data_IF_960781418605
#
_entry.id   IF_960781418605
#
_cell.length_a   1.000
_cell.length_b   1.000
_cell.length_c   1.000
_cell.angle_alpha   90.00
_cell.angle_beta   90.00
_cell.angle_gamma   90.00
#
_symmetry.space_group_name_H-M   'P 1'
#
loop_
_entity.id
_entity.type
_entity.pdbx_description
1 polymer ?
#
# COMPACT_ATOMS: atom_id res chain seq x y z
N UNK A 1 7.80 29.71 -4.09
CA UNK A 1 9.01 28.93 -4.81
C UNK A 1 9.89 27.43 -4.58
N UNK A 2 9.73 26.79 -4.85
CA UNK A 2 9.90 25.48 -5.34
C UNK A 2 11.97 25.51 -4.97
N UNK A 3 12.24 24.94 -4.11
CA UNK A 3 13.61 24.96 -3.83
C UNK A 3 14.01 23.44 -4.63
N UNK A 4 14.97 23.36 -4.93
CA UNK A 4 15.56 21.81 -5.46
C UNK A 4 15.99 21.41 -4.33
N UNK A 5 15.39 20.32 -4.33
CA UNK A 5 15.38 18.94 -3.02
C UNK A 5 17.81 19.38 -2.31
N UNK A 6 18.66 19.81 -3.17
CA UNK A 6 19.93 20.15 -3.27
C UNK A 6 20.01 21.30 -2.20
N UNK A 7 19.05 22.11 -2.24
CA UNK A 7 19.33 23.87 -1.76
C UNK A 7 18.96 23.87 -0.58
N UNK A 8 18.09 22.89 0.01
CA UNK A 8 17.41 22.63 1.41
C UNK A 8 18.27 21.95 2.43
N UNK A 9 19.56 21.34 1.92
CA UNK A 9 20.26 20.68 2.77
C UNK A 9 21.39 21.59 3.46
N UNK A 10 21.91 23.09 2.58
CA UNK A 10 22.52 24.06 3.61
C UNK A 10 21.87 24.28 4.68
N UNK A 11 20.99 23.97 5.16
CA UNK A 11 19.63 24.78 6.33
C UNK A 11 19.76 23.74 7.16
N UNK A 12 20.19 22.07 7.20
CA UNK A 12 20.18 21.60 8.23
C UNK A 12 21.38 21.35 8.74
N UNK A 13 21.46 20.79 10.44
CA UNK A 13 22.19 20.60 11.07
C UNK A 13 23.04 20.05 10.49
N UNK A 14 24.59 20.16 10.67
CA UNK A 14 25.98 19.54 9.65
C UNK A 14 26.15 17.92 10.00
N UNK A 15 25.46 17.48 11.20
CA UNK A 15 25.31 15.73 10.88
C UNK A 15 24.44 15.54 10.40
N UNK A 16 23.05 16.06 10.00
CA UNK A 16 22.56 15.70 8.56
C UNK A 16 22.84 15.67 7.73
N UNK A 17 23.29 16.72 7.14
CA UNK A 17 24.04 17.29 5.87
C UNK A 17 25.10 15.87 5.74
N UNK A 18 25.91 15.46 6.44
CA UNK A 18 26.93 14.62 6.41
C UNK A 18 26.08 13.17 6.32
N UNK A 19 24.76 12.89 6.78
CA UNK A 19 24.83 11.57 6.36
C UNK A 19 23.80 11.65 5.42
N UNK A 20 23.09 12.65 5.03
CA UNK A 20 22.48 12.78 3.60
C UNK A 20 23.35 12.62 2.41
N UNK A 21 24.66 13.46 2.59
CA UNK A 21 24.93 12.93 1.63
C UNK A 21 26.39 11.86 1.73
N UNK A 22 26.26 11.13 2.62
CA UNK A 22 26.47 9.91 2.70
C UNK A 22 25.89 8.88 2.14
N UNK A 23 24.68 8.91 2.25
CA UNK A 23 24.04 7.92 1.83
C UNK A 23 23.66 8.06 0.30
N UNK A 24 23.80 9.53 -0.03
CA UNK A 24 23.63 9.74 -1.53
C UNK A 24 24.55 9.04 -2.36
N UNK A 25 25.90 9.13 -1.69
CA UNK A 25 27.38 8.59 -2.19
C UNK A 25 27.53 7.07 -2.45
N UNK A 26 26.76 6.34 -1.32
CA UNK A 26 26.60 5.00 -1.27
C UNK A 26 25.59 4.61 -2.03
N UNK A 27 24.84 5.18 -2.28
CA UNK A 27 23.40 4.96 -3.48
C UNK A 27 24.28 4.79 -4.55
N UNK A 28 25.51 6.21 -4.87
CA UNK A 28 25.41 6.34 -6.09
C UNK A 28 27.20 5.44 -6.46
N UNK A 29 27.48 4.84 -5.87
CA UNK A 29 28.57 4.04 -5.62
C UNK A 29 27.85 2.38 -5.94
N UNK A 30 26.72 2.21 -5.20
CA UNK A 30 26.23 0.66 -5.72
C UNK A 30 25.48 1.16 -7.07
N UNK A 31 24.69 1.98 -7.72
CA UNK A 31 24.77 2.20 -8.84
C UNK A 31 25.70 2.21 -9.90
N UNK A 32 27.08 2.69 -9.73
CA UNK A 32 27.86 2.20 -10.56
C UNK A 32 28.71 1.08 -10.65
N UNK A 33 28.84 0.61 -9.75
CA UNK A 33 28.95 -0.75 -9.56
C UNK A 33 27.21 -1.57 -10.05
N UNK A 34 26.60 -1.73 -9.78
CA UNK A 34 25.96 -2.53 -10.47
C UNK A 34 25.52 -2.22 -12.58
N UNK A 35 26.17 -0.79 -12.89
CA UNK A 35 26.19 -0.45 -14.22
C UNK A 35 27.65 -1.09 -14.89
N UNK A 36 28.60 -1.48 -13.84
CA UNK A 36 29.71 -1.79 -14.30
C UNK A 36 29.53 -3.73 -14.48
N UNK A 37 28.80 -3.93 -13.68
CA UNK A 37 28.53 -5.37 -13.63
C UNK A 37 27.61 -6.00 -14.97
N UNK A 38 26.67 -5.15 -14.66
CA UNK A 38 25.60 -5.33 -16.45
C UNK A 38 26.90 -5.13 -17.52
N UNK A 39 27.56 -3.94 -18.18
CA UNK A 39 28.31 -3.98 -19.04
C UNK A 39 29.45 -5.35 -19.17
N UNK A 40 29.96 -5.70 -18.03
CA UNK A 40 30.84 -6.82 -17.75
C UNK A 40 30.14 -8.52 -18.05
N UNK A 41 29.29 -8.73 -18.02
CA UNK A 41 27.94 -9.25 -18.02
C UNK A 41 27.45 -9.43 -19.93
N UNK A 42 27.27 -8.70 -20.45
CA UNK A 42 26.74 -8.38 -21.93
C UNK A 42 28.34 -8.41 -22.55
N UNK A 43 28.94 -8.00 -22.29
CA UNK A 43 30.40 -8.40 -23.51
C UNK A 43 31.13 -9.91 -23.35
N UNK A 44 30.82 -10.25 -22.04
CA UNK A 44 31.18 -11.75 -22.00
C UNK A 44 30.53 -12.57 -22.76
N UNK A 45 28.72 -12.68 -22.79
CA UNK A 45 27.61 -12.97 -23.45
C UNK A 45 28.00 -13.19 -24.94
N UNK A 46 28.71 -11.99 -25.56
CA UNK A 46 28.98 -11.43 -26.74
C UNK A 46 29.97 -12.26 -27.46
N UNK A 47 30.44 -12.35 -26.76
CA UNK A 47 31.90 -13.20 -27.23
C UNK A 47 32.19 -14.50 -26.85
N UNK A 48 31.48 -15.21 -26.53
CA UNK A 48 31.09 -16.57 -26.06
C UNK A 48 30.21 -16.92 -27.39
N UNK A 49 28.99 -16.22 -28.02
CA UNK A 49 28.70 -16.44 -28.72
C UNK A 49 29.39 -16.27 -30.11
N UNK A 50 30.41 -15.65 -30.34
CA UNK A 50 30.99 -15.22 -31.35
C UNK A 50 32.35 -16.21 -31.49
N UNK A 51 32.41 -17.03 -30.38
CA UNK A 51 33.46 -18.25 -30.73
C UNK A 51 32.64 -19.38 -31.00
N UNK A 52 31.18 -19.71 -30.73
CA UNK A 52 30.61 -20.65 -30.82
C UNK A 52 29.92 -20.63 -32.06
N UNK A 53 29.75 -19.63 -33.10
CA UNK A 53 29.54 -19.61 -34.42
C UNK A 53 30.93 -19.88 -35.69
N UNK A 54 32.17 -19.98 -34.94
CA UNK A 54 33.27 -20.60 -35.53
C UNK A 54 33.65 -21.59 -35.94
N UNK A 55 33.50 -22.54 -34.83
CA UNK A 55 33.53 -23.95 -34.58
C UNK A 55 33.14 -24.50 -34.08
N UNK A 56 31.84 -25.45 -35.03
CA UNK A 56 30.95 -26.22 -34.81
C UNK A 56 31.68 -27.63 -33.93
N UNK A 57 32.58 -27.72 -33.73
CA UNK A 57 32.82 -29.38 -32.61
C UNK A 57 33.28 -28.49 -30.87
N UNK A 58 33.08 -27.45 -31.07
CA UNK A 58 32.93 -26.86 -29.87
C UNK A 58 31.77 -27.15 -28.88
N UNK A 59 30.42 -26.83 -30.11
CA UNK A 59 29.26 -27.04 -29.84
C UNK A 59 28.85 -27.88 -29.05
N UNK A 60 29.52 -28.86 -29.54
CA UNK A 60 29.17 -30.42 -29.77
C UNK A 60 29.66 -30.94 -28.33
N UNK A 61 30.98 -30.54 -28.11
CA UNK A 61 31.56 -30.86 -26.59
C UNK A 61 30.25 -30.18 -25.41
N UNK A 62 29.90 -28.70 -25.77
CA UNK A 62 29.36 -28.19 -24.86
C UNK A 62 27.83 -28.88 -24.56
N UNK A 63 27.46 -29.63 -25.48
CA UNK A 63 25.97 -30.31 -25.05
C UNK A 63 26.54 -31.38 -24.31
N UNK A 64 26.70 -32.16 -24.35
CA UNK A 64 27.38 -33.53 -24.15
C UNK A 64 28.46 -33.04 -22.39
N UNK A 65 28.42 -32.44 -22.14
CA UNK A 65 29.31 -31.85 -20.97
C UNK A 65 28.04 -31.16 -19.55
N UNK A 66 27.41 -30.30 -20.01
CA UNK A 66 26.07 -29.60 -19.45
C UNK A 66 24.90 -30.91 -20.02
N UNK A 67 24.35 -31.37 -19.13
CA UNK A 67 23.39 -31.98 -18.61
C UNK A 67 22.85 -30.69 -18.54
N UNK A 68 21.87 -30.06 -19.70
CA UNK A 68 20.89 -28.65 -19.36
C UNK A 68 19.56 -29.29 -19.50
N UNK A 69 19.38 -30.14 -18.19
CA UNK A 69 17.91 -29.86 -17.80
C UNK A 69 17.66 -28.65 -17.17
N UNK A 70 16.83 -27.49 -18.27
CA UNK A 70 16.27 -26.66 -17.53
C UNK A 70 16.84 -25.83 -16.57
N UNK A 71 17.59 -24.75 -16.13
CA UNK A 71 17.73 -24.01 -15.68
C UNK A 71 17.19 -22.41 -16.10
N UNK A 72 16.15 -22.10 -15.37
CA UNK A 72 15.59 -20.79 -16.05
C UNK A 72 16.15 -19.72 -15.45
N UNK A 73 16.76 -18.86 -16.10
CA UNK A 73 16.88 -17.15 -15.82
C UNK A 73 17.31 -16.70 -14.06
N UNK A 74 18.77 -16.39 -13.73
CA UNK A 74 19.59 -16.11 -12.93
C UNK A 74 18.30 -14.70 -13.13
N UNK A 75 17.41 -15.10 -11.65
CA UNK A 75 16.89 -13.43 -11.17
C UNK A 75 17.78 -12.59 -10.11
N UNK A 76 17.69 -11.29 -10.21
CA UNK A 76 18.79 -10.54 -9.25
C UNK A 76 17.84 -10.51 -7.86
N UNK A 77 18.29 -10.58 -6.77
CA UNK A 77 18.34 -11.22 -5.73
C UNK A 77 18.05 -9.12 -4.90
N UNK A 78 16.76 -9.07 -5.42
CA UNK A 78 16.12 -7.85 -4.85
C UNK A 78 14.80 -7.85 -4.79
N UNK A 79 14.37 -9.23 -5.08
CA UNK A 79 12.64 -9.52 -5.09
C UNK A 79 12.54 -10.50 -3.65
N UNK A 80 13.38 -11.50 -3.55
CA UNK A 80 13.34 -12.45 -2.05
C UNK A 80 13.01 -12.16 -1.41
N UNK A 81 12.85 -10.89 -0.12
CA UNK A 81 12.99 -10.05 1.09
C UNK A 81 11.69 -9.67 0.50
N UNK A 82 11.16 -8.64 -0.24
CA UNK A 82 9.94 -8.11 -1.04
C UNK A 82 8.84 -9.09 -0.80
N UNK A 83 9.01 -10.16 -1.76
CA UNK A 83 7.90 -11.02 -1.71
C UNK A 83 7.73 -11.47 0.04
N UNK A 84 8.83 -12.11 0.85
CA UNK A 84 8.63 -12.77 2.29
C UNK A 84 7.91 -11.52 2.99
N UNK A 85 8.46 -10.29 2.58
CA UNK A 85 7.23 -9.68 3.95
C UNK A 85 6.09 -9.01 3.49
N UNK A 86 5.92 -8.94 2.05
CA UNK A 86 4.60 -8.64 1.76
C UNK A 86 3.80 -10.08 2.13
N UNK A 87 4.28 -11.50 2.24
CA UNK A 87 3.41 -12.89 2.54
C UNK A 87 3.14 -12.82 4.15
N UNK A 88 4.02 -12.07 4.96
CA UNK A 88 3.93 -11.67 5.97
C UNK A 88 2.70 -10.76 5.97
N UNK A 89 2.88 -9.89 5.61
CA UNK A 89 1.62 -8.64 5.96
C UNK A 89 0.40 -9.42 5.75
N UNK A 90 -0.21 -9.69 4.28
CA UNK A 90 -1.06 -10.85 4.05
C UNK A 90 -1.48 -11.87 5.02
N UNK A 91 -0.35 -12.63 5.51
CA UNK A 91 -0.62 -13.63 6.44
C UNK A 91 -1.39 -13.28 7.79
N UNK A 92 -0.50 -11.94 8.26
CA UNK A 92 -1.18 -11.62 9.75
C UNK A 92 -2.51 -10.52 10.08
N UNK A 93 -2.61 -9.87 8.71
CA UNK A 93 -4.19 -9.37 7.81
C UNK A 93 -5.26 -10.61 7.99
N UNK A 94 -4.81 -11.70 7.50
CA UNK A 94 -5.83 -13.07 7.52
C UNK A 94 -5.84 -13.28 8.76
N UNK A 95 -4.78 -13.97 9.13
CA UNK A 95 -4.76 -14.60 10.84
C UNK A 95 -5.69 -13.57 11.52
N UNK A 96 -5.60 -12.01 11.88
CA UNK A 96 -6.30 -11.13 12.24
C UNK A 96 -7.24 -11.38 12.22
N UNK A 97 -7.68 -11.22 10.99
CA UNK A 97 -9.36 -11.48 10.65
C UNK A 97 -9.78 -12.51 10.74
N UNK A 98 -9.69 -13.83 10.82
CA UNK A 98 -9.60 -15.58 11.30
C UNK A 98 -9.84 -15.19 12.54
N UNK A 99 -9.52 -14.60 13.88
CA UNK A 99 -9.04 -14.67 15.29
C UNK A 99 -10.28 -13.65 15.72
N UNK A 100 -10.50 -12.68 14.78
CA UNK A 100 -11.81 -11.66 14.91
C UNK A 100 -13.48 -12.46 14.06
N UNK A 101 -13.11 -13.54 13.98
CA UNK A 101 -14.42 -14.34 12.80
C UNK A 101 -14.68 -13.26 11.86
N UNK A 102 -13.99 -12.93 11.35
CA UNK A 102 -14.75 -12.28 10.08
C UNK A 102 -14.23 -12.97 9.16
N UNK A 103 -15.35 -13.10 8.36
CA UNK A 103 -15.00 -13.72 6.57
C UNK A 103 -14.03 -13.64 5.76
N UNK A 104 -13.23 -14.32 5.34
CA UNK A 104 -12.46 -13.77 4.09
C UNK A 104 -12.63 -14.43 2.95
N UNK A 105 -12.70 -13.72 1.77
CA UNK A 105 -13.15 -14.24 0.68
C UNK A 105 -11.67 -15.09 0.05
N UNK A 106 -11.84 -15.74 -0.51
CA UNK A 106 -10.63 -17.07 -1.04
C UNK A 106 -11.04 -17.30 -2.63
N UNK A 107 -10.14 -17.24 -3.41
CA UNK A 107 -9.83 -17.68 -5.11
C UNK A 107 -9.44 -16.60 -5.69
N UNK A 108 -9.04 -16.96 -7.04
CA UNK A 108 -8.22 -15.98 -8.23
C UNK A 108 -9.26 -14.86 -8.08
N UNK A 109 -8.69 -13.47 -7.92
CA UNK A 109 -9.01 -12.34 -8.15
C UNK A 109 -10.61 -12.26 -7.21
N UNK A 110 -10.54 -12.51 -5.77
CA UNK A 110 -11.41 -12.03 -5.09
C UNK A 110 -10.56 -11.37 -3.59
N UNK A 111 -10.53 -9.85 -3.83
CA UNK A 111 -10.01 -9.48 -3.14
C UNK A 111 -10.55 -8.82 -1.89
N UNK A 112 -9.56 -9.08 -0.89
CA UNK A 112 -9.79 -8.35 0.59
C UNK A 112 -9.53 -7.29 0.91
N UNK A 113 -10.30 -6.13 1.11
CA UNK A 113 -9.67 -4.92 1.50
C UNK A 113 -8.76 -4.48 2.92
N UNK A 114 -8.12 -4.34 3.37
CA UNK A 114 -8.08 -4.03 4.65
C UNK A 114 -7.33 -2.48 4.74
N UNK A 115 -7.51 -1.60 5.73
CA UNK A 115 -6.91 -0.54 6.37
C UNK A 115 -6.40 -0.73 7.89
N UNK A 116 -5.74 -0.23 8.00
CA UNK A 116 -4.50 -0.38 9.19
C UNK A 116 -3.91 0.49 9.71
N UNK A 117 -4.73 1.48 11.14
CA UNK A 117 -4.12 2.74 11.60
C UNK A 117 -2.64 2.22 12.30
N UNK A 118 -2.15 3.19 11.62
CA UNK A 118 -0.82 3.71 12.31
C UNK A 118 0.57 2.78 12.02
N UNK A 119 0.61 2.07 10.46
CA UNK A 119 1.57 1.78 10.12
C UNK A 119 1.62 1.76 8.43
N UNK A 120 2.77 1.87 8.02
CA UNK A 120 2.99 1.94 6.76
C UNK A 120 3.10 1.21 5.77
N UNK A 121 2.92 1.24 4.72
CA UNK A 121 2.68 0.22 3.56
C UNK A 121 4.13 -0.90 3.49
N UNK A 122 4.67 -0.29 4.14
CA UNK A 122 5.96 -1.33 4.32
C UNK A 122 6.02 -2.06 5.16
N UNK A 123 4.73 -2.45 6.30
CA UNK A 123 3.99 -3.06 7.74
C UNK A 123 5.34 -2.39 8.57
N UNK A 124 5.74 -1.08 8.81
CA UNK A 124 6.47 -0.89 9.64
C UNK A 124 5.39 0.03 10.58
N UNK A 125 5.61 0.00 11.77
CA UNK A 125 4.58 0.73 12.82
C UNK A 125 4.89 1.93 12.86
N UNK A 126 3.95 3.03 13.44
CA UNK A 126 4.10 4.35 13.68
C UNK A 126 3.40 5.10 15.00
N UNK A 127 3.78 6.32 15.12
CA UNK A 127 3.02 6.78 16.33
C UNK A 127 1.95 7.19 15.83
N UNK A 128 1.37 6.79 14.80
CA UNK A 128 -0.31 7.74 14.45
C UNK A 128 -0.70 8.99 14.79
N UNK A 129 0.17 9.83 14.47
CA UNK A 129 0.16 11.49 14.94
C UNK A 129 -0.71 11.36 13.73
N UNK A 130 -1.81 12.60 14.30
CA UNK A 130 -3.03 13.09 13.88
C UNK A 130 -2.74 13.88 12.22
N UNK A 131 -3.68 13.95 11.23
CA UNK A 131 -3.33 14.69 9.90
C UNK A 131 -2.13 14.39 8.86
N UNK A 132 -2.04 12.76 9.55
CA UNK A 132 -0.76 12.24 8.32
C UNK A 132 -1.50 11.10 7.63
N UNK A 133 -1.04 10.87 6.38
CA UNK A 133 -0.80 9.47 5.80
C UNK A 133 -0.12 8.35 6.47
N UNK A 134 -0.62 8.21 7.39
CA UNK A 134 0.43 7.46 8.21
C UNK A 134 -0.50 6.06 8.58
N UNK A 135 -1.43 5.89 8.46
CA UNK A 135 -2.38 4.40 8.00
C UNK A 135 -1.66 3.78 6.42
N UNK A 136 -2.63 2.72 6.29
CA UNK A 136 -2.52 2.08 5.04
C UNK A 136 -3.49 1.44 4.87
N UNK A 137 -3.64 1.18 3.13
CA UNK A 137 -4.73 0.32 2.95
C UNK A 137 -3.90 -0.95 2.11
N UNK A 138 -4.47 -2.16 2.29
CA UNK A 138 -4.09 -3.18 1.59
C UNK A 138 -5.34 -4.18 0.96
N UNK A 139 -4.54 -4.38 -0.19
CA UNK A 139 -5.64 -5.31 -0.65
C UNK A 139 -4.84 -6.89 -0.66
N UNK A 140 -6.02 -7.81 0.02
CA UNK A 140 -4.87 -9.24 0.01
C UNK A 140 -5.83 -9.99 -0.73
N UNK A 141 -5.20 -11.13 -1.88
CA UNK A 141 -5.98 -11.92 -2.15
C UNK A 141 -5.44 -13.64 -1.38
N UNK A 142 -6.84 -14.49 -1.64
CA UNK A 142 -6.30 -15.57 -0.58
C UNK A 142 -6.75 -16.96 -1.77
N UNK A 143 -5.16 -17.28 -2.44
CA UNK A 143 -5.55 -18.16 -3.53
C UNK A 143 -4.43 -19.27 -3.71
N UNK A 144 -3.89 -20.55 -2.85
CA UNK A 144 -4.85 -20.63 -1.71
C UNK A 144 -4.32 -20.16 -0.08
N UNK A 145 -2.88 -19.59 -0.22
CA UNK A 145 -2.09 -18.72 0.64
C UNK A 145 -2.34 -17.38 0.40
N UNK A 146 -2.20 -16.61 1.98
CA UNK A 146 -2.61 -15.26 1.48
C UNK A 146 -1.62 -14.69 1.05
N UNK A 147 -1.92 -13.17 0.00
CA UNK A 147 -0.97 -12.46 -1.17
C UNK A 147 -1.43 -11.29 -0.72
N UNK A 148 -0.03 -10.52 -0.98
CA UNK A 148 -0.69 -8.63 -0.96
C UNK A 148 -0.38 -8.48 -2.36
N UNK A 149 -1.53 -7.91 -2.85
CA UNK A 149 -1.57 -7.93 -4.45
C UNK A 149 -0.94 -6.39 -4.42
N UNK A 150 -1.69 -5.50 -3.60
CA UNK A 150 -1.83 -3.70 -3.33
C UNK A 150 -1.68 -3.11 -2.10
N UNK A 151 -1.01 -2.34 -1.62
CA UNK A 151 -0.23 -1.21 -0.55
C UNK A 151 0.00 -0.13 -0.78
N UNK A 152 -0.79 0.74 -0.15
CA UNK A 152 -0.54 2.21 0.04
C UNK A 152 -0.34 2.82 1.21
N UNK A 153 0.64 4.13 1.11
CA UNK A 153 -0.32 4.90 2.30
C UNK A 153 -1.77 5.91 2.17
N UNK A 154 -2.25 5.28 3.39
CA UNK A 154 -3.62 6.02 3.50
C UNK A 154 -3.55 6.92 4.50
N UNK A 155 -5.36 7.10 4.90
CA UNK A 155 -5.68 7.59 6.10
C UNK A 155 -7.19 7.34 6.51
N UNK A 156 -7.30 6.84 7.93
CA UNK A 156 -8.75 6.80 8.46
C UNK A 156 -9.13 7.86 9.32
N UNK A 157 -8.43 8.15 9.89
CA UNK A 157 -8.45 9.57 10.04
C UNK A 157 -8.94 10.97 9.77
N UNK A 158 -9.96 11.51 10.73
CA UNK A 158 -10.00 13.10 9.54
C UNK A 158 -9.18 14.20 9.58
N UNK A 159 -8.69 14.75 8.67
CA UNK A 159 -7.60 15.78 8.56
C UNK A 159 -7.69 17.03 9.68
N UNK A 160 -7.14 17.54 9.78
CA UNK A 160 -6.96 18.85 11.07
C UNK A 160 -8.05 20.06 10.43
N UNK A 161 -8.27 20.31 9.17
CA UNK A 161 -9.74 20.91 8.73
C UNK A 161 -10.57 20.55 9.26
N UNK A 162 -11.42 19.26 8.85
CA UNK A 162 -12.32 18.59 9.63
C UNK A 162 -12.60 18.84 11.02
N UNK A 163 -11.38 18.25 11.42
CA UNK A 163 -11.36 18.49 12.76
C UNK A 163 -11.81 19.82 13.38
N UNK A 164 -11.04 20.66 12.89
CA UNK A 164 -11.40 22.23 13.48
C UNK A 164 -12.45 22.64 13.26
N UNK A 165 -13.19 22.91 11.60
CA UNK A 165 -14.41 22.70 11.20
C UNK A 165 -15.19 21.46 10.71
N UNK A 166 -15.64 21.12 11.68
CA UNK A 166 -16.45 19.53 11.45
C UNK A 166 -18.06 20.12 11.06
N UNK A 167 -18.09 19.45 9.87
CA UNK A 167 -19.43 19.25 9.37
C UNK A 167 -20.95 18.68 10.09
N UNK A 168 -20.46 18.18 11.31
CA UNK A 168 -21.22 18.06 12.11
C UNK A 168 -21.37 18.54 13.66
N UNK A 169 -22.12 18.99 14.48
CA UNK A 169 -21.68 19.78 15.59
C UNK A 169 -21.14 18.85 16.53
N UNK A 170 -21.70 17.28 16.10
CA UNK A 170 -20.70 16.72 17.41
C UNK A 170 -19.34 16.29 16.68
N UNK A 171 -19.09 16.71 15.93
CA UNK A 171 -17.30 16.44 15.33
C UNK A 171 -17.45 15.62 14.18
N UNK A 172 -15.80 15.87 14.04
CA UNK A 172 -15.34 14.87 12.76
C UNK A 172 -16.06 13.24 12.86
N UNK A 173 -16.01 12.36 12.23
CA UNK A 173 -16.49 11.39 12.32
C UNK A 173 -14.70 10.16 12.19
N UNK A 174 -14.71 9.06 12.96
CA UNK A 174 -13.87 8.36 12.65
C UNK A 174 -14.58 6.95 12.53
N UNK A 175 -14.00 6.21 11.47
CA UNK A 175 -14.91 4.75 11.19
C UNK A 175 -14.00 3.93 12.84
N UNK A 176 -15.07 3.35 13.20
CA UNK A 176 -14.81 2.42 14.56
C UNK A 176 -13.53 1.68 14.26
N UNK A 177 -12.28 1.25 15.17
CA UNK A 177 -11.19 0.30 14.93
C UNK A 177 -11.03 -0.43 16.42
N UNK A 178 -10.96 -1.68 16.44
CA UNK A 178 -11.34 -2.57 15.12
C UNK A 178 -12.85 -3.22 14.27
N UNK A 179 -12.82 -2.69 13.14
CA UNK A 179 -14.12 -3.49 12.83
C UNK A 179 -14.45 -4.58 11.31
N UNK A 180 -15.21 -4.32 10.81
CA UNK A 180 -15.25 -4.78 9.11
C UNK A 180 -16.80 -4.63 8.81
N UNK A 181 -16.95 -4.09 8.13
CA UNK A 181 -18.15 -3.51 7.52
C UNK A 181 -18.48 -4.15 5.64
N UNK A 182 -19.35 -4.34 5.25
CA UNK A 182 -19.78 -4.95 4.23
C UNK A 182 -20.88 -3.86 3.86
N UNK A 183 -20.06 -2.62 3.04
CA UNK A 183 -20.57 -1.04 3.06
C UNK A 183 -20.21 -0.17 1.85
N UNK A 184 -19.53 -0.61 1.36
CA UNK A 184 -19.14 0.03 -0.09
C UNK A 184 -19.33 -0.61 -1.62
N UNK A 185 -19.10 0.37 -2.87
CA UNK A 185 -19.85 -0.36 -3.75
C UNK A 185 -18.73 0.47 -4.59
N UNK A 186 -18.23 0.32 -6.04
CA UNK A 186 -17.90 0.85 -6.80
C UNK A 186 -18.96 2.38 -7.26
N UNK A 187 -18.38 3.42 -7.72
CA UNK A 187 -19.08 4.38 -7.59
C UNK A 187 -18.23 5.62 -7.85
N UNK A 188 -18.43 7.02 -7.74
CA UNK A 188 -17.97 8.38 -8.05
C UNK A 188 -18.36 9.15 -6.70
N UNK A 189 -16.95 9.63 -5.94
CA UNK A 189 -17.00 10.82 -5.25
C UNK A 189 -17.11 11.74 -6.00
N UNK A 190 -17.97 12.28 -5.00
CA UNK A 190 -18.28 14.01 -5.06
C UNK A 190 -18.63 14.00 -7.16
N UNK A 191 -19.58 12.83 -7.65
CA UNK A 191 -19.27 12.53 -9.00
C UNK A 191 -18.06 12.77 -10.25
N UNK A 192 -17.05 12.84 -9.42
CA UNK A 192 -16.37 13.35 -10.21
C UNK A 192 -14.45 12.27 -10.33
N UNK A 193 -14.48 11.32 -8.99
CA UNK A 193 -13.16 10.32 -8.58
C UNK A 193 -13.90 9.15 -8.72
N UNK A 194 -13.55 8.20 -9.60
CA UNK A 194 -13.94 6.82 -9.09
C UNK A 194 -13.72 6.21 -8.07
N UNK A 195 -14.46 5.76 -6.74
CA UNK A 195 -14.24 5.70 -5.74
C UNK A 195 -15.22 4.84 -5.15
N UNK A 196 -14.73 3.84 -4.14
CA UNK A 196 -15.57 2.57 -3.58
C UNK A 196 -16.66 4.01 -2.49
N UNK A 197 -17.97 4.29 -2.98
CA UNK A 197 -19.11 4.79 -2.33
C UNK A 197 -19.74 3.99 -1.33
N UNK A 198 -20.08 4.55 0.05
CA UNK A 198 -20.81 4.13 1.29
C UNK A 198 -22.31 3.98 0.80
N UNK A 199 -22.79 3.07 0.58
CA UNK A 199 -23.82 2.53 0.75
C UNK A 199 -24.82 1.54 1.82
N UNK A 200 -23.65 1.26 2.95
CA UNK A 200 -24.92 0.85 4.06
C UNK A 200 -23.90 1.33 5.64
N UNK A 201 -24.59 1.58 6.43
CA UNK A 201 -23.98 2.47 7.92
C UNK A 201 -22.88 1.83 8.51
N UNK A 202 -22.29 2.07 8.81
CA UNK A 202 -21.02 1.59 9.82
C UNK A 202 -20.75 2.50 11.06
N UNK A 203 -19.75 1.74 11.84
CA UNK A 203 -20.02 2.02 13.07
C UNK A 203 -18.96 3.57 13.19
N UNK A 204 -19.36 4.70 13.81
CA UNK A 204 -18.07 5.49 13.78
C UNK A 204 -18.35 6.23 14.97
N UNK A 205 -17.19 6.81 15.49
CA UNK A 205 -17.00 7.75 16.79
C UNK A 205 -17.21 9.53 16.10
N UNK A 206 -17.68 9.92 16.92
CA UNK A 206 -17.40 11.62 16.49
C UNK A 206 -16.35 12.25 17.89
N UNK A 207 -15.34 12.99 17.01
CA UNK A 207 -14.62 13.66 17.80
C UNK A 207 -14.66 14.93 18.37
N UNK A 208 -15.79 14.85 19.75
CA UNK A 208 -16.50 16.08 19.89
C UNK A 208 -15.62 17.44 20.62
N UNK A 209 -14.56 16.97 20.98
CA UNK A 209 -13.28 17.96 21.61
C UNK A 209 -12.20 18.44 20.70
N UNK A 210 -12.92 17.89 19.72
CA UNK A 210 -11.78 18.51 18.58
C UNK A 210 -9.87 18.34 18.50
N UNK A 211 -9.78 16.58 19.43
CA UNK A 211 -8.26 16.82 19.90
C UNK A 211 -7.53 15.76 18.91
N UNK A 212 -8.50 15.51 17.93
CA UNK A 212 -8.47 13.87 16.88
C UNK A 212 -7.52 13.27 17.60
N UNK A 213 -8.93 12.99 18.45
CA UNK A 213 -8.75 11.52 19.30
C UNK A 213 -9.79 10.64 19.63
N UNK A 214 -9.96 9.55 19.19
CA UNK A 214 -10.79 8.58 20.31
C UNK A 214 -10.63 8.68 21.80
N UNK A 215 -11.91 9.61 22.60
CA UNK A 215 -12.23 9.96 23.77
C UNK A 215 -13.64 8.97 24.18
N UNK A 216 -13.42 8.23 25.57
CA UNK A 216 -13.94 7.56 26.34
C UNK A 216 -15.69 7.86 26.04
N UNK A 217 -16.27 9.38 26.09
CA UNK A 217 -17.01 9.96 25.43
C UNK A 217 -17.55 10.53 24.34
N UNK A 218 -16.81 10.03 23.60
CA UNK A 218 -17.29 10.37 21.99
C UNK A 218 -18.30 10.06 21.81
N UNK A 219 -19.51 10.39 20.98
CA UNK A 219 -20.33 9.94 20.60
C UNK A 219 -20.00 8.71 19.63
N UNK A 220 -20.82 8.09 19.71
CA UNK A 220 -21.20 6.71 18.67
C UNK A 220 -22.40 6.64 18.10
N UNK A 221 -22.46 6.33 16.71
CA UNK A 221 -23.55 6.26 15.67
C UNK A 221 -23.04 5.14 15.13
N UNK A 222 -23.93 4.43 14.39
CA UNK A 222 -24.28 3.47 13.29
C UNK A 222 -25.17 4.12 12.02
N UNK A 223 -24.10 4.64 10.83
CA UNK A 223 -24.54 5.60 10.04
C UNK A 223 -24.26 5.44 8.90
N UNK A 224 -24.87 5.98 7.89
CA UNK A 224 -24.51 6.67 6.45
C UNK A 224 -23.61 7.74 6.38
N UNK A 225 -22.25 8.57 6.32
CA UNK A 225 -21.56 9.82 6.79
C UNK A 225 -21.12 10.50 5.25
N UNK A 226 -21.49 9.15 4.27
CA UNK A 226 -20.81 9.38 3.10
C UNK A 226 -19.05 9.08 2.89
N UNK A 227 -18.86 7.95 3.76
CA UNK A 227 -17.44 7.60 4.31
C UNK A 227 -16.41 6.81 2.89
N UNK A 228 -17.03 7.54 1.64
CA UNK A 228 -16.15 7.12 0.57
C UNK A 228 -14.53 6.79 0.72
N UNK A 229 -14.49 5.48 0.06
CA UNK A 229 -12.51 5.42 -0.11
C UNK A 229 -12.18 6.31 -1.34
N UNK A 230 -12.02 7.04 -1.28
CA UNK A 230 -11.50 7.82 -2.37
C UNK A 230 -9.52 8.21 -2.46
N UNK A 231 -9.49 9.03 -3.22
CA UNK A 231 -7.62 9.69 -3.05
C UNK A 231 -7.85 11.04 -1.90
N UNK A 232 -6.08 10.98 -1.33
CA UNK A 232 -6.12 12.27 -1.00
C UNK A 232 -5.63 13.14 -1.90
N UNK A 233 -5.97 12.97 -3.01
CA UNK A 233 -5.62 14.13 -4.61
C UNK A 233 -4.13 14.33 -4.00
N UNK A 234 -3.33 13.79 -3.56
CA UNK A 234 -1.37 13.62 -3.86
C UNK A 234 -1.23 14.94 -2.37
N UNK A 235 -2.05 15.30 -1.86
CA UNK A 235 -1.93 16.12 -0.94
C UNK A 235 -0.72 15.58 0.46
N UNK A 236 0.17 16.66 0.87
CA UNK A 236 1.11 15.86 1.59
C UNK A 236 0.42 15.50 3.07
N UNK A 237 -0.57 16.40 3.75
CA UNK A 237 -1.56 16.09 4.87
C UNK A 237 -2.83 15.85 4.54
N UNK A 238 -3.57 15.18 5.35
CA UNK A 238 -5.05 14.48 5.13
C UNK A 238 -5.73 15.94 5.17
N UNK A 239 -5.77 16.77 5.90
CA UNK A 239 -6.43 18.39 6.00
C UNK A 239 -8.03 18.30 5.37
N UNK A 240 -8.30 18.85 4.50
CA UNK A 240 -9.64 19.14 3.70
C UNK A 240 -9.94 17.47 2.88
N UNK A 241 -8.86 16.67 2.74
CA UNK A 241 -9.22 15.27 2.48
C UNK A 241 -10.24 14.70 2.75
N UNK A 242 -10.59 14.50 3.92
CA UNK A 242 -11.59 13.71 4.89
C UNK A 242 -11.57 14.68 5.81
N UNK A 243 -13.53 14.01 6.29
CA UNK A 243 -13.99 14.44 7.49
C UNK A 243 -14.52 12.88 7.99
N UNK A 244 -14.02 11.95 7.28
CA UNK A 244 -14.26 10.73 8.26
C UNK A 244 -14.12 9.72 6.57
N UNK A 245 -13.75 10.32 5.82
CA UNK A 245 -13.21 9.12 4.45
C UNK A 245 -12.03 8.17 4.87
N UNK A 246 -11.88 7.09 4.46
CA UNK A 246 -10.81 6.53 4.34
C UNK A 246 -10.10 6.79 3.06
N UNK A 247 -8.98 7.70 3.34
CA UNK A 247 -8.38 8.48 1.96
C UNK A 247 -7.04 7.79 1.55
N UNK A 248 -6.95 6.99 0.35
CA UNK A 248 -5.49 6.57 0.26
C UNK A 248 -4.81 7.86 -0.43
N UNK A 249 -3.44 8.04 0.16
CA UNK A 249 -2.91 9.65 -0.05
C UNK A 249 -2.85 9.89 -1.85
N UNK A 250 -2.38 9.05 -2.72
CA UNK A 250 -1.82 9.46 -4.33
C UNK A 250 -3.29 8.99 -4.57
N UNK A 251 -2.97 10.00 -5.98
CA UNK A 251 -4.18 9.47 -7.17
C UNK A 251 -3.77 8.25 -8.02
N UNK A 252 -2.37 8.06 -8.62
CA UNK A 252 -1.99 7.03 -9.28
C UNK A 252 -2.47 5.69 -8.12
N UNK A 253 -1.88 5.92 -6.57
CA UNK A 253 -1.85 4.77 -5.54
C UNK A 253 -3.34 4.58 -5.63
N UNK A 254 -4.53 5.76 -5.45
CA UNK A 254 -5.82 5.36 -5.56
C UNK A 254 -6.64 4.76 -7.11
N UNK A 255 -5.85 4.67 -8.62
CA UNK A 255 -6.23 4.22 -9.57
C UNK A 255 -6.07 2.57 -9.74
N UNK A 256 -4.83 2.47 -9.28
CA UNK A 256 -4.18 1.37 -9.06
C UNK A 256 -4.96 0.45 -7.99
N UNK A 257 -5.31 0.65 -6.88
CA UNK A 257 -6.06 0.34 -6.08
C UNK A 257 -8.20 -0.10 -6.57
N UNK A 258 -8.32 1.20 -7.26
CA UNK A 258 -9.66 0.58 -8.34
C UNK A 258 -9.53 -0.46 -9.57
N UNK A 259 -8.33 0.14 -10.12
CA UNK A 259 -8.51 -1.14 -11.21
C UNK A 259 -7.62 -2.56 -10.72
N UNK A 260 -7.58 -3.10 -10.03
CA UNK A 260 -7.72 -4.57 -8.97
C UNK A 260 -9.05 -4.62 -8.36
N UNK A 261 -9.57 -3.77 -8.18
CA UNK A 261 -11.35 -3.83 -8.01
C UNK A 261 -12.34 -4.28 -9.13
N UNK A 262 -11.78 -3.58 -10.47
CA UNK A 262 -12.71 -3.41 -11.44
C UNK A 262 -12.01 -5.28 -12.35
N UNK A 263 -11.27 -5.61 -11.52
CA UNK A 263 -11.05 -7.19 -11.96
C UNK A 263 -11.27 -8.05 -11.20
N UNK A 264 -12.16 -7.43 -9.79
CA UNK A 264 -12.64 -8.82 -8.60
C UNK A 264 -13.98 -9.43 -10.00
N UNK A 265 -13.67 -11.09 -9.25
CA UNK A 265 -14.52 -11.55 -9.78
C UNK A 265 -15.85 -11.60 -9.35
N UNK A 266 -16.71 -11.21 -8.40
CA UNK A 266 -17.82 -11.06 -7.95
C UNK A 266 -18.52 -9.41 -7.87
N UNK A 267 -17.29 -8.68 -8.40
CA UNK A 267 -18.05 -7.41 -8.62
C UNK A 267 -18.33 -7.64 -10.83
N UNK A 268 -17.53 -8.55 -11.39
CA UNK A 268 -17.41 -8.59 -12.45
C UNK A 268 -18.70 -9.55 -12.71
N UNK A 269 -19.36 -10.51 -11.95
CA UNK A 269 -20.14 -11.18 -12.17
C UNK A 269 -21.95 -10.30 -11.66
N UNK A 270 -21.25 -9.76 -10.93
CA UNK A 270 -22.37 -8.64 -10.30
C UNK A 270 -21.77 -7.11 -10.22
N UNK A 271 -22.10 -5.95 -11.06
CA UNK A 271 -21.55 -4.89 -10.85
C UNK A 271 -22.00 -3.93 -9.71
N UNK A 272 -23.54 -4.44 -9.18
CA UNK A 272 -23.78 -4.03 -7.54
C UNK A 272 -23.13 -4.24 -6.48
N UNK A 273 -21.86 -5.66 -6.57
CA UNK A 273 -21.62 -5.88 -5.43
C UNK A 273 -21.04 -4.99 -4.76
N UNK A 274 -21.03 -5.52 -3.43
CA UNK A 274 -20.74 -4.77 -1.64
C UNK A 274 -19.27 -4.91 -1.65
N UNK A 275 -18.63 -4.82 -1.47
CA UNK A 275 -17.40 -4.74 -0.73
C UNK A 275 -17.42 -4.37 0.55
N UNK A 276 -16.41 -5.10 0.95
CA UNK A 276 -15.98 -5.58 2.83
C UNK A 276 -14.61 -5.42 2.83
N UNK A 277 -14.90 -3.78 3.89
CA UNK A 277 -13.75 -3.76 4.50
C UNK A 277 -13.20 -3.49 6.25
N UNK A 278 -12.27 -4.53 6.23
CA UNK A 278 -11.64 -4.43 7.61
C UNK A 278 -10.77 -3.38 8.35
N UNK A 279 -11.18 -2.74 8.88
CA UNK A 279 -10.50 -1.66 9.95
C UNK A 279 -9.53 -2.64 10.85
N UNK A 280 -8.39 -2.28 10.90
CA UNK A 280 -7.08 -2.88 12.23
C UNK A 280 -6.31 -1.89 12.54
N UNK A 281 -6.06 -2.35 14.28
CA UNK A 281 -4.90 -1.19 14.52
C UNK A 281 -3.46 -1.83 14.26
N UNK A 282 -2.73 -1.37 13.94
CA UNK A 282 -1.25 -2.02 13.65
C UNK A 282 -0.91 -2.61 14.62
N UNK A 283 -1.09 -2.01 16.09
CA UNK A 283 -0.39 -2.76 17.23
C UNK A 283 -1.23 -4.37 17.77
N UNK A 284 -2.07 -4.57 16.76
CA UNK A 284 -2.91 -5.94 17.03
C UNK A 284 -2.47 -6.87 15.92
N UNK A 285 -1.45 -6.60 14.96
CA UNK A 285 -0.70 -7.38 14.13
C UNK A 285 0.58 -7.90 14.56
N UNK A 286 0.33 -9.40 14.55
CA UNK A 286 1.77 -9.99 14.67
C UNK A 286 2.81 -9.45 13.71
N UNK A 287 3.59 -9.15 13.62
CA UNK A 287 4.55 -8.68 12.13
C UNK A 287 5.70 -9.51 12.37
#
# INVERSE_FOLDING_TARGET
MSFQPEELLKYLPVEIQYQEIKASEEAYRQLRLSQARGRICCFGLSLAMAIAILHPDINQWFEAKLQLTRIASISFSTTINKSKEADKIAAALVNYARSQNWEVRTGERRYNVFYVQGMFPSGIKNDNKPNQFNDSRFLVEVNPTPRLVGAWEASIEPGNYYTKQPMNASGAAQIQVPGKYRAWRIGKHKGREIALVQVAPVNIIRDFNRNSKVDKGDKKEYSIIGANQHSGSDQRFVNNASAGCPVGRTRKGHQDFMNYLHKDVDYQANNKFIFTTGFVQAKSLNL
#
